data_IF_558370680686
#
_entry.id   IF_558370680686
#
_cell.length_a   1.000
_cell.length_b   1.000
_cell.length_c   1.000
_cell.angle_alpha   90.00
_cell.angle_beta   90.00
_cell.angle_gamma   90.00
#
_symmetry.space_group_name_H-M   'P 1'
#
loop_
_entity.id
_entity.type
_entity.pdbx_description
1 polymer ?
#
# COMPACT_ATOMS: atom_id res chain seq x y z
N UNK A 1 -19.88 -18.76 10.10
CA UNK A 1 -20.65 -17.88 11.25
C UNK A 1 -20.71 -16.31 10.39
N UNK A 2 -21.79 -16.00 10.25
CA UNK A 2 -21.78 -14.83 9.71
C UNK A 2 -22.08 -13.94 10.66
N UNK A 3 -21.03 -12.98 9.95
CA UNK A 3 -20.99 -11.18 11.34
C UNK A 3 -21.49 -9.94 11.39
N UNK A 4 -21.35 -9.23 11.35
CA UNK A 4 -22.37 -7.91 10.62
C UNK A 4 -21.40 -6.66 11.17
N UNK A 5 -20.70 -5.68 10.45
CA UNK A 5 -20.24 -4.86 10.42
C UNK A 5 -21.07 -3.42 10.49
N UNK A 6 -21.02 -2.67 11.14
CA UNK A 6 -21.90 -1.56 10.65
C UNK A 6 -21.25 -0.53 10.28
N UNK A 7 -21.82 0.13 8.99
CA UNK A 7 -21.12 1.05 8.40
C UNK A 7 -22.61 1.97 7.78
N UNK A 8 -22.14 3.21 7.62
CA UNK A 8 -22.33 4.59 7.34
C UNK A 8 -23.40 4.11 6.16
N UNK A 9 -24.78 4.38 5.63
CA UNK A 9 -24.90 4.42 4.27
C UNK A 9 -24.87 4.54 3.03
N UNK A 10 -23.68 5.72 3.39
CA UNK A 10 -22.78 6.48 2.55
C UNK A 10 -21.69 5.75 1.79
N UNK A 11 -20.79 4.71 2.62
CA UNK A 11 -19.89 4.04 2.74
C UNK A 11 -20.77 2.76 2.04
N UNK A 12 -21.71 2.18 2.82
CA UNK A 12 -22.28 1.05 1.30
C UNK A 12 -22.59 1.26 0.15
N UNK A 13 -23.21 2.22 0.02
CA UNK A 13 -23.45 2.54 -1.61
C UNK A 13 -22.05 2.92 -2.06
N UNK A 14 -21.08 3.17 -1.86
CA UNK A 14 -20.02 3.79 -2.86
C UNK A 14 -19.44 2.14 -2.70
N UNK A 15 -19.05 1.22 -1.24
CA UNK A 15 -18.59 0.33 -2.04
C UNK A 15 -19.46 -1.03 -2.72
N UNK A 16 -20.91 -0.81 -2.70
CA UNK A 16 -22.00 -1.68 -4.02
C UNK A 16 -21.48 -1.13 -5.02
N UNK A 17 -20.99 0.41 -5.70
CA UNK A 17 -21.11 0.17 -6.92
C UNK A 17 -19.44 -0.19 -7.41
N UNK A 18 -18.38 -0.93 -6.32
CA UNK A 18 -17.50 -0.97 -6.45
C UNK A 18 -17.85 -2.67 -6.58
N UNK A 19 -18.18 -3.82 -5.58
CA UNK A 19 -18.51 -4.67 -5.85
C UNK A 19 -19.04 -5.34 -6.85
N UNK A 20 -19.98 -4.43 -7.60
CA UNK A 20 -20.65 -4.74 -8.75
C UNK A 20 -21.52 -6.62 -8.20
N UNK A 21 -21.17 -7.23 -9.20
CA UNK A 21 -21.84 -8.59 -8.75
C UNK A 21 -20.93 -9.66 -7.96
N UNK A 22 -20.06 -9.16 -7.43
CA UNK A 22 -19.38 -9.88 -6.35
C UNK A 22 -20.22 -9.79 -5.02
N UNK A 23 -19.83 -10.94 -4.23
CA UNK A 23 -20.17 -11.13 -3.00
C UNK A 23 -19.17 -10.38 -1.92
N UNK A 24 -20.01 -9.93 -0.89
CA UNK A 24 -20.02 -9.57 -0.47
C UNK A 24 -18.16 -9.36 0.47
N UNK A 25 -18.06 -11.02 0.76
CA UNK A 25 -16.44 -11.85 1.43
C UNK A 25 -15.48 -11.33 0.41
N UNK A 26 -16.23 -12.09 -0.84
CA UNK A 26 -15.15 -11.82 -1.90
C UNK A 26 -14.20 -10.67 -2.41
N UNK A 27 -15.62 -9.41 -1.98
CA UNK A 27 -14.87 -7.94 -2.64
C UNK A 27 -14.18 -7.49 -1.39
N UNK A 28 -14.81 -7.64 -0.17
CA UNK A 28 -13.47 -7.24 1.01
C UNK A 28 -12.68 -7.93 1.62
N UNK A 29 -12.60 -9.17 0.74
CA UNK A 29 -11.40 -9.61 1.36
C UNK A 29 -10.32 -9.49 0.21
N UNK A 30 -10.81 -8.60 -1.27
CA UNK A 30 -9.66 -8.84 -2.41
C UNK A 30 -9.41 -6.65 -1.62
N UNK A 31 -10.63 -6.32 -1.36
CA UNK A 31 -9.85 -5.28 -0.93
C UNK A 31 -8.97 -4.64 0.17
N UNK A 32 -8.97 -5.98 1.21
CA UNK A 32 -7.71 -5.93 2.11
C UNK A 32 -6.38 -6.67 1.88
N UNK A 33 -6.82 -7.19 0.58
CA UNK A 33 -5.21 -7.78 -0.51
C UNK A 33 -5.04 -6.47 -1.17
N UNK A 34 -5.37 -5.41 -1.73
CA UNK A 34 -4.91 -4.45 -2.36
C UNK A 34 -4.41 -3.54 -1.15
N UNK A 35 -5.47 -3.11 -0.01
CA UNK A 35 -4.44 -2.58 0.88
C UNK A 35 -3.55 -2.81 1.56
N UNK A 36 -3.04 -4.26 1.64
CA UNK A 36 -1.66 -4.69 2.16
C UNK A 36 -0.91 -4.14 1.05
N UNK A 37 -1.35 -4.57 -0.32
CA UNK A 37 -0.60 -4.69 -1.26
C UNK A 37 0.12 -3.23 -1.85
N UNK A 38 -0.96 -1.90 -1.69
CA UNK A 38 -0.40 -0.56 -2.09
C UNK A 38 0.93 -0.34 -0.45
N UNK A 39 0.26 -0.87 0.80
CA UNK A 39 1.18 -0.75 1.74
C UNK A 39 2.33 -1.04 1.60
N UNK A 40 2.75 -2.28 1.01
CA UNK A 40 3.77 -2.83 0.83
C UNK A 40 4.96 -2.33 0.07
N UNK A 41 3.79 -1.67 -1.57
CA UNK A 41 4.48 -1.22 -2.74
C UNK A 41 5.27 0.38 -2.12
N UNK A 42 4.14 1.23 -1.03
CA UNK A 42 4.62 2.27 -0.31
C UNK A 42 5.95 2.00 0.51
N UNK A 43 6.27 1.00 1.10
CA UNK A 43 7.05 0.58 2.17
C UNK A 43 8.26 0.28 1.09
N UNK A 44 8.47 -0.20 0.46
CA UNK A 44 9.19 -0.74 -0.86
C UNK A 44 9.95 0.90 -1.86
N UNK A 45 9.02 1.79 -1.76
CA UNK A 45 9.10 2.88 -2.56
C UNK A 45 10.34 3.48 -1.37
N UNK A 46 9.70 3.88 -0.08
CA UNK A 46 10.67 4.33 0.84
C UNK A 46 11.97 4.07 1.35
N UNK A 47 11.87 2.66 1.23
CA UNK A 47 13.00 1.85 1.24
C UNK A 47 14.37 2.42 0.04
N UNK A 48 13.65 2.31 -1.29
CA UNK A 48 14.78 2.45 -2.25
C UNK A 48 14.77 4.00 -1.89
N UNK A 49 14.04 4.60 -1.95
CA UNK A 49 14.95 6.06 -1.55
C UNK A 49 15.83 6.40 -0.75
N UNK A 50 15.65 5.54 0.57
CA UNK A 50 16.47 5.82 1.76
C UNK A 50 18.08 5.44 1.16
N UNK A 51 17.82 3.86 0.23
CA UNK A 51 19.23 3.24 0.03
C UNK A 51 20.23 4.16 -1.46
N UNK A 52 19.23 4.56 -2.07
CA UNK A 52 19.75 5.88 -2.95
C UNK A 52 20.46 7.20 -2.90
N UNK A 53 19.71 7.35 -1.47
CA UNK A 53 20.74 8.67 -0.53
C UNK A 53 21.82 7.83 -0.09
N UNK A 54 21.47 6.99 0.53
CA UNK A 54 23.10 6.07 1.32
C UNK A 54 23.98 5.96 0.24
N UNK A 55 23.66 5.47 -0.66
CA UNK A 55 24.57 5.46 -2.21
C UNK A 55 25.15 6.46 -2.95
N UNK A 56 24.57 7.90 -2.49
CA UNK A 56 25.23 8.84 -3.26
C UNK A 56 26.44 9.86 -1.85
N UNK A 57 26.06 9.37 -0.75
CA UNK A 57 26.61 9.95 0.59
C UNK A 57 27.65 8.80 0.31
N UNK A 58 28.20 7.71 0.26
CA UNK A 58 29.16 6.74 0.16
C UNK A 58 30.17 7.10 -1.27
N UNK A 59 29.52 7.47 -2.52
CA UNK A 59 29.82 8.16 -3.69
C UNK A 59 31.02 9.26 -3.22
N UNK A 60 30.15 10.64 -2.74
CA UNK A 60 30.80 11.64 -2.39
C UNK A 60 31.82 11.50 -1.17
N UNK A 61 31.87 10.49 -0.57
CA UNK A 61 33.29 10.35 0.44
C UNK A 61 33.99 9.61 -0.46
N UNK A 62 34.34 8.60 -0.77
CA UNK A 62 34.80 8.12 -1.93
C UNK A 62 35.90 9.09 -2.50
N UNK A 63 35.48 9.82 -3.57
CA UNK A 63 35.83 11.35 -4.27
C UNK A 63 36.58 12.26 -3.62
N UNK A 64 36.06 12.70 -1.82
CA UNK A 64 37.11 13.64 -1.51
C UNK A 64 38.29 12.83 -0.47
N UNK A 65 38.49 11.30 -0.35
CA UNK A 65 39.56 10.71 -0.33
C UNK A 65 40.98 10.54 -1.18
N UNK A 66 40.21 10.85 -2.45
CA UNK A 66 41.08 10.40 -3.88
C UNK A 66 41.66 11.78 -4.42
N UNK A 67 41.39 12.82 -3.75
CA UNK A 67 41.59 14.31 -4.34
C UNK A 67 43.12 14.78 -3.21
#
# INVERSE_FOLDING_TARGET
>A
MSTTIPVSRRTKRELEKLKGSRSWDEFLLDLVSEYRRGRMEAARRELNELLELEYEDVRVRRWTRES
#
